data_IF_169111051675
#
_entry.id   IF_169111051675
#
_cell.length_a   1.000
_cell.length_b   1.000
_cell.length_c   1.000
_cell.angle_alpha   90.00
_cell.angle_beta   90.00
_cell.angle_gamma   90.00
#
_symmetry.space_group_name_H-M   'P 1'
#
loop_
_entity.id
_entity.type
_entity.pdbx_description
1 polymer ?
#
# COMPACT_ATOMS: atom_id res chain seq x y z
N UNK A 1 11.57 36.02 -38.20
CA UNK A 1 10.97 35.37 -38.07
C UNK A 1 10.01 35.13 -36.98
N UNK A 2 8.88 35.99 -36.95
CA UNK A 2 7.78 36.21 -35.44
C UNK A 2 7.26 35.15 -35.04
N UNK A 3 7.60 34.51 -33.98
CA UNK A 3 6.73 33.39 -33.20
C UNK A 3 5.50 34.14 -32.57
N UNK A 4 4.31 33.93 -33.14
CA UNK A 4 3.21 34.49 -32.99
C UNK A 4 2.38 33.71 -32.08
N UNK A 5 2.16 33.39 -30.56
CA UNK A 5 1.57 32.54 -29.35
C UNK A 5 0.62 32.18 -29.76
N UNK A 6 -0.54 33.03 -30.53
CA UNK A 6 -2.05 32.84 -30.96
C UNK A 6 -2.24 31.91 -31.99
N UNK A 7 -1.08 31.44 -32.74
CA UNK A 7 -1.17 30.32 -33.55
C UNK A 7 -1.09 29.08 -32.86
N UNK A 8 -0.19 29.08 -32.15
CA UNK A 8 0.06 27.74 -31.18
C UNK A 8 -0.86 27.14 -29.74
N UNK A 9 -1.27 28.13 -29.35
CA UNK A 9 -2.60 27.93 -28.70
C UNK A 9 -3.59 27.41 -29.26
N UNK A 10 -4.34 28.23 -30.26
CA UNK A 10 -5.26 27.77 -31.45
C UNK A 10 -4.87 25.85 -31.80
N UNK A 11 -3.89 26.04 -32.31
CA UNK A 11 -3.09 24.66 -32.47
C UNK A 11 -3.47 23.58 -31.30
N UNK A 12 -3.32 23.73 -30.64
CA UNK A 12 -2.93 22.72 -29.02
C UNK A 12 -4.30 22.78 -28.85
N UNK A 13 -4.99 23.73 -28.33
CA UNK A 13 -6.52 23.61 -28.67
C UNK A 13 -7.23 22.60 -29.61
N UNK A 14 -6.95 22.74 -31.04
CA UNK A 14 -7.78 21.95 -31.81
C UNK A 14 -7.45 20.31 -31.40
N UNK A 15 -5.67 19.95 -31.22
CA UNK A 15 -5.15 18.66 -31.25
C UNK A 15 -5.82 18.37 -29.68
N UNK A 16 -5.84 18.69 -28.90
CA UNK A 16 -7.04 18.64 -27.39
C UNK A 16 -8.24 18.15 -27.63
N UNK A 17 -9.06 18.88 -28.78
CA UNK A 17 -10.11 18.61 -29.00
C UNK A 17 -10.49 17.87 -30.00
N UNK A 18 -9.67 17.82 -30.60
CA UNK A 18 -9.92 16.23 -31.72
C UNK A 18 -9.07 14.98 -30.53
N UNK A 19 -8.33 14.64 -30.14
CA UNK A 19 -8.28 13.77 -29.11
C UNK A 19 -9.25 13.51 -27.96
N UNK A 20 -9.78 14.62 -27.77
CA UNK A 20 -11.45 13.99 -26.70
C UNK A 20 -12.15 13.38 -27.63
N UNK A 21 -12.38 14.18 -28.47
CA UNK A 21 -13.81 13.28 -29.04
C UNK A 21 -13.43 12.41 -29.45
N UNK A 22 -12.25 11.92 -29.82
CA UNK A 22 -11.90 10.45 -30.71
C UNK A 22 -11.93 9.66 -29.53
N UNK A 23 -11.69 9.68 -28.13
CA UNK A 23 -11.27 9.18 -27.20
C UNK A 23 -13.25 9.21 -26.61
N UNK A 24 -14.18 10.29 -26.25
CA UNK A 24 -15.46 10.42 -26.42
C UNK A 24 -16.33 8.72 -27.34
N UNK A 25 -15.88 9.08 -28.57
CA UNK A 25 -16.37 8.24 -29.36
C UNK A 25 -16.36 6.88 -29.13
N UNK A 26 -15.09 6.38 -28.72
CA UNK A 26 -14.34 4.90 -28.05
C UNK A 26 -14.48 5.03 -26.81
N UNK A 27 -15.78 5.47 -25.84
CA UNK A 27 -15.87 5.29 -24.65
C UNK A 27 -17.38 5.12 -25.08
N UNK A 28 -18.13 5.94 -25.92
CA UNK A 28 -19.35 4.96 -25.85
C UNK A 28 -19.75 4.17 -27.03
N UNK A 29 -19.13 3.52 -27.96
CA UNK A 29 -18.93 2.66 -28.70
C UNK A 29 -18.28 1.23 -27.45
N UNK A 30 -17.52 1.80 -26.47
CA UNK A 30 -17.27 0.70 -25.52
C UNK A 30 -18.36 0.18 -24.53
N UNK A 31 -19.28 1.52 -23.89
CA UNK A 31 -20.60 1.41 -23.77
C UNK A 31 -21.54 0.42 -24.35
N UNK A 32 -21.79 1.06 -25.18
CA UNK A 32 -22.43 -0.07 -25.96
C UNK A 32 -22.34 -1.27 -26.08
N UNK A 33 -21.10 -1.75 -26.26
CA UNK A 33 -20.39 -3.56 -26.34
C UNK A 33 -20.72 -3.86 -24.66
N UNK A 34 -20.58 -2.98 -23.82
CA UNK A 34 -21.00 -3.50 -22.01
C UNK A 34 -22.21 -3.92 -22.31
N UNK A 35 -23.05 -2.87 -22.66
CA UNK A 35 -24.76 -3.06 -22.57
C UNK A 35 -25.04 -4.35 -23.07
N UNK A 36 -25.07 -4.27 -24.49
CA UNK A 36 -24.96 -5.58 -25.08
C UNK A 36 -24.97 -6.79 -24.68
N UNK A 37 -23.59 -7.26 -24.25
CA UNK A 37 -23.05 -8.53 -23.29
C UNK A 37 -23.66 -8.29 -21.80
N UNK A 38 -23.92 -7.57 -21.02
CA UNK A 38 -24.83 -7.66 -20.10
C UNK A 38 -25.97 -8.02 -20.12
N UNK A 39 -26.73 -7.70 -21.46
CA UNK A 39 -28.03 -8.16 -21.52
C UNK A 39 -28.30 -9.71 -22.06
N UNK A 40 -26.94 -9.97 -22.83
CA UNK A 40 -26.91 -11.14 -22.83
C UNK A 40 -26.84 -12.39 -22.42
N UNK A 41 -25.83 -11.66 -20.99
CA UNK A 41 -24.70 -12.38 -20.14
C UNK A 41 -26.68 -12.68 -19.07
N UNK A 42 -27.40 -11.57 -18.57
CA UNK A 42 -28.48 -11.81 -17.67
C UNK A 42 -29.63 -12.41 -18.41
N UNK A 43 -29.69 -12.48 -19.97
CA UNK A 43 -30.61 -13.31 -20.35
C UNK A 43 -30.38 -14.66 -20.60
N UNK A 44 -28.83 -15.22 -20.11
CA UNK A 44 -28.37 -16.41 -20.27
C UNK A 44 -26.86 -16.75 -19.87
N UNK A 45 -26.33 -17.62 -18.82
CA UNK A 45 -25.59 -17.94 -18.47
C UNK A 45 -24.69 -18.20 -19.43
N UNK A 46 -23.52 -16.99 -20.55
CA UNK A 46 -22.29 -17.68 -21.01
C UNK A 46 -21.29 -16.76 -20.31
N UNK A 47 -20.48 -18.10 -19.54
CA UNK A 47 -19.03 -18.15 -18.81
C UNK A 47 -18.00 -16.92 -19.78
N UNK A 48 -18.39 -17.21 -20.79
CA UNK A 48 -17.01 -16.62 -22.37
C UNK A 48 -17.40 -15.18 -22.41
N UNK A 49 -18.50 -14.86 -22.16
CA UNK A 49 -18.67 -13.16 -22.24
C UNK A 49 -18.28 -12.62 -21.21
N UNK A 50 -18.16 -12.89 -19.81
CA UNK A 50 -17.29 -12.23 -18.45
C UNK A 50 -16.14 -11.61 -18.90
N UNK A 51 -14.73 -12.29 -19.40
CA UNK A 51 -13.83 -11.79 -19.69
C UNK A 51 -13.80 -10.80 -20.81
N UNK A 52 -14.66 -10.51 -21.95
CA UNK A 52 -15.19 -9.69 -22.95
C UNK A 52 -15.59 -8.30 -21.79
N UNK A 53 -16.61 -9.09 -20.94
CA UNK A 53 -17.34 -7.70 -20.16
C UNK A 53 -16.17 -6.70 -19.45
N UNK A 54 -14.89 -7.61 -18.83
CA UNK A 54 -13.72 -7.17 -17.94
C UNK A 54 -13.08 -6.08 -18.46
N UNK A 55 -12.84 -6.89 -19.70
CA UNK A 55 -11.63 -6.32 -20.80
C UNK A 55 -12.54 -4.77 -21.42
N UNK A 56 -13.88 -4.56 -21.67
CA UNK A 56 -14.58 -3.49 -21.77
C UNK A 56 -14.36 -2.49 -20.50
N UNK A 57 -14.74 -3.05 -19.27
CA UNK A 57 -14.85 -1.99 -18.34
C UNK A 57 -13.53 -1.30 -17.83
N UNK A 58 -12.52 -2.20 -18.25
CA UNK A 58 -11.23 -1.45 -17.89
C UNK A 58 -10.71 -0.39 -19.38
N UNK A 59 -11.09 -1.16 -20.12
CA UNK A 59 -10.89 0.31 -21.16
C UNK A 59 -11.86 1.22 -21.13
N UNK A 60 -12.81 1.15 -20.37
CA UNK A 60 -13.82 2.56 -20.22
C UNK A 60 -13.37 3.40 -19.34
N UNK A 61 -12.05 2.76 -18.22
CA UNK A 61 -11.88 4.16 -17.38
C UNK A 61 -10.48 4.51 -17.76
N UNK A 62 -10.07 3.96 -19.23
CA UNK A 62 -8.97 4.60 -19.98
C UNK A 62 -9.53 5.69 -20.55
N UNK A 63 -10.50 5.35 -21.31
CA UNK A 63 -11.25 6.21 -22.79
C UNK A 63 -11.74 7.23 -21.60
N UNK A 64 -12.39 7.25 -20.48
CA UNK A 64 -13.19 7.88 -19.78
C UNK A 64 -12.27 9.13 -19.04
N UNK A 65 -10.65 8.60 -18.62
CA UNK A 65 -9.41 9.48 -18.12
C UNK A 65 -9.12 10.45 -19.17
N UNK A 66 -8.81 9.85 -20.36
CA UNK A 66 -8.49 10.42 -21.71
C UNK A 66 -9.36 11.78 -21.76
N UNK A 67 -10.41 11.24 -22.11
CA UNK A 67 -11.75 12.42 -22.39
C UNK A 67 -11.54 13.44 -21.58
N UNK A 68 -11.64 13.31 -20.09
CA UNK A 68 -11.27 14.44 -19.13
C UNK A 68 -10.21 15.11 -18.95
N UNK A 69 -9.29 14.41 -19.78
CA UNK A 69 -7.79 15.58 -19.40
C UNK A 69 -7.76 16.82 -20.44
N UNK A 70 -9.08 17.64 -20.84
CA UNK A 70 -9.41 18.71 -21.90
C UNK A 70 -9.74 19.47 -20.43
N UNK A 71 -11.25 18.92 -19.76
CA UNK A 71 -11.79 19.49 -19.20
C UNK A 71 -11.46 19.65 -17.50
N UNK A 72 -10.31 19.26 -16.93
CA UNK A 72 -9.89 19.32 -15.39
C UNK A 72 -8.24 19.50 -15.51
N UNK A 73 -7.86 20.13 -15.39
CA UNK A 73 -6.02 20.14 -14.75
C UNK A 73 -5.63 19.07 -13.26
N UNK A 74 -6.53 19.33 -12.98
CA UNK A 74 -6.04 18.55 -11.39
C UNK A 74 -6.46 17.05 -11.70
N UNK A 75 -4.98 16.47 -11.78
CA UNK A 75 -4.90 14.85 -12.23
C UNK A 75 -5.54 13.89 -11.28
N UNK A 76 -5.41 14.39 -9.63
CA UNK A 76 -6.35 13.46 -8.87
C UNK A 76 -8.05 13.65 -8.86
N UNK A 77 -8.35 14.96 -9.16
CA UNK A 77 -9.78 15.11 -9.58
C UNK A 77 -10.30 14.21 -10.62
N UNK A 78 -9.30 14.56 -11.84
CA UNK A 78 -9.83 13.69 -13.36
C UNK A 78 -9.76 11.70 -12.89
N UNK A 79 -8.36 11.21 -12.26
CA UNK A 79 -8.56 10.13 -12.02
C UNK A 79 -9.77 9.59 -11.24
N UNK A 80 -10.49 10.28 -10.41
CA UNK A 80 -11.29 10.00 -9.15
C UNK A 80 -12.47 9.81 -10.45
N UNK A 81 -12.96 10.92 -10.91
CA UNK A 81 -14.05 11.35 -11.72
C UNK A 81 -14.25 10.01 -13.08
N UNK A 82 -12.64 9.88 -13.67
CA UNK A 82 -13.22 8.85 -14.85
C UNK A 82 -13.34 7.37 -14.15
N UNK A 83 -13.08 7.10 -13.27
CA UNK A 83 -13.32 5.69 -12.48
C UNK A 83 -15.00 5.80 -12.16
N UNK A 84 -14.80 6.99 -11.46
CA UNK A 84 -16.91 6.94 -10.65
C UNK A 84 -17.39 6.94 -11.96
N UNK A 85 -17.21 8.05 -12.99
CA UNK A 85 -18.24 7.86 -14.57
C UNK A 85 -18.29 6.22 -14.50
N UNK A 86 -16.86 6.10 -14.92
CA UNK A 86 -16.83 4.16 -15.56
C UNK A 86 -17.72 3.60 -14.88
N UNK A 87 -17.53 3.35 -13.29
CA UNK A 87 -18.20 2.49 -12.67
C UNK A 87 -19.98 2.82 -12.65
N UNK A 88 -20.35 3.82 -12.36
CA UNK A 88 -21.91 4.40 -12.59
C UNK A 88 -22.51 4.30 -13.50
N UNK A 89 -21.30 4.28 -15.19
CA UNK A 89 -22.04 3.76 -16.11
C UNK A 89 -21.93 2.43 -16.01
N UNK A 90 -21.54 1.64 -15.05
CA UNK A 90 -21.57 0.30 -15.37
C UNK A 90 -22.99 -0.48 -14.41
N UNK A 91 -22.93 -0.15 -13.27
CA UNK A 91 -23.94 0.06 -12.40
C UNK A 91 -25.16 0.36 -13.11
N UNK A 92 -25.21 1.21 -14.04
CA UNK A 92 -26.78 2.48 -14.16
C UNK A 92 -26.81 1.11 -15.32
N UNK A 93 -25.70 0.00 -16.65
CA UNK A 93 -26.36 -0.47 -17.11
C UNK A 93 -26.41 -1.73 -16.66
N UNK A 94 -26.30 -2.30 -15.64
CA UNK A 94 -26.35 -3.41 -15.33
C UNK A 94 -28.04 -3.05 -14.58
N UNK A 95 -28.48 -2.44 -13.59
CA UNK A 95 -29.94 -1.97 -13.47
C UNK A 95 -30.87 -2.00 -14.88
N UNK A 96 -30.02 -1.08 -15.90
CA UNK A 96 -31.45 -1.14 -17.00
C UNK A 96 -31.59 -2.88 -17.39
N UNK A 97 -30.29 -3.52 -17.48
CA UNK A 97 -30.90 -4.53 -17.89
C UNK A 97 -31.40 -6.18 -17.03
N UNK A 98 -31.32 -5.51 -15.36
CA UNK A 98 -32.25 -5.99 -15.08
C UNK A 98 -33.56 -6.22 -14.86
N UNK A 99 -33.87 -4.33 -15.19
CA UNK A 99 -35.43 -3.61 -15.29
C UNK A 99 -35.88 -4.58 -16.39
N UNK A 100 -35.02 -4.72 -17.58
CA UNK A 100 -35.43 -5.26 -18.72
C UNK A 100 -36.01 -7.02 -18.44
N UNK A 101 -35.04 -7.37 -17.64
CA UNK A 101 -35.40 -9.08 -17.20
C UNK A 101 -36.87 -8.81 -16.46
N UNK A 102 -37.03 -8.18 -15.64
CA UNK A 102 -37.98 -8.32 -14.71
C UNK A 102 -39.49 -7.98 -15.79
N UNK A 103 -39.16 -7.41 -16.75
CA UNK A 103 -40.18 -6.52 -17.66
C UNK A 103 -40.53 -7.27 -18.82
N UNK A 104 -40.08 -8.36 -19.00
CA UNK A 104 -39.94 -9.87 -19.91
C UNK A 104 -40.26 -10.89 -19.76
N UNK A 105 -40.72 -10.97 -18.12
CA UNK A 105 -40.92 -12.30 -17.99
C UNK A 105 -42.59 -12.85 -17.89
N UNK A 106 -42.88 -13.40 -19.24
CA UNK A 106 -43.95 -14.02 -19.39
C UNK A 106 -43.21 -15.02 -19.53
N UNK A 107 -43.61 -16.56 -18.67
CA UNK A 107 -42.71 -18.05 -18.66
C UNK A 107 -41.61 -17.96 -17.73
N UNK A 108 -41.84 -18.58 -16.54
CA UNK A 108 -40.33 -18.73 -15.27
C UNK A 108 -39.33 -17.42 -15.14
N UNK A 109 -39.61 -17.32 -13.79
CA UNK A 109 -38.79 -16.26 -12.99
C UNK A 109 -37.42 -16.94 -13.67
N UNK A 110 -36.55 -16.21 -14.81
CA UNK A 110 -35.00 -16.34 -14.87
C UNK A 110 -34.74 -15.84 -13.54
N UNK A 111 -33.74 -17.08 -12.85
CA UNK A 111 -33.45 -17.13 -11.38
C UNK A 111 -31.94 -16.36 -12.01
N UNK A 112 -32.19 -15.07 -11.82
CA UNK A 112 -30.74 -14.49 -11.79
C UNK A 112 -30.00 -15.03 -11.02
N UNK A 113 -28.90 -15.64 -11.30
CA UNK A 113 -27.84 -16.38 -10.45
C UNK A 113 -27.04 -15.00 -9.95
N UNK A 114 -27.34 -14.64 -8.44
CA UNK A 114 -26.77 -13.60 -7.61
C UNK A 114 -25.10 -14.03 -7.64
N UNK A 115 -24.97 -15.95 -7.71
CA UNK A 115 -23.28 -15.76 -7.63
C UNK A 115 -22.29 -15.21 -8.79
N UNK A 116 -23.09 -15.46 -9.98
CA UNK A 116 -23.06 -14.76 -10.71
C UNK A 116 -22.86 -13.48 -11.57
N UNK A 117 -23.88 -12.77 -10.88
CA UNK A 117 -24.13 -11.28 -10.92
C UNK A 117 -22.86 -10.38 -9.96
N UNK A 118 -22.61 -11.21 -8.63
CA UNK A 118 -21.68 -11.08 -7.58
C UNK A 118 -20.19 -10.91 -8.11
N UNK A 119 -19.74 -12.20 -8.86
CA UNK A 119 -18.82 -12.34 -9.69
C UNK A 119 -18.59 -11.28 -10.81
N UNK A 120 -19.39 -11.18 -11.70
CA UNK A 120 -19.54 -9.81 -12.38
C UNK A 120 -19.43 -8.75 -11.95
N UNK A 121 -19.71 -8.10 -10.77
CA UNK A 121 -19.77 -7.18 -10.32
C UNK A 121 -18.20 -6.81 -9.40
N UNK A 122 -17.97 -7.85 -9.08
CA UNK A 122 -16.51 -7.92 -8.30
C UNK A 122 -15.29 -7.79 -9.66
N UNK A 123 -15.43 -8.41 -10.48
CA UNK A 123 -14.93 -8.47 -11.81
C UNK A 123 -14.77 -7.53 -12.48
N UNK A 124 -15.97 -6.58 -12.90
CA UNK A 124 -15.46 -5.22 -13.15
C UNK A 124 -15.55 -4.30 -12.54
N UNK A 125 -15.40 -4.22 -11.21
CA UNK A 125 -14.78 -3.16 -10.32
C UNK A 125 -13.14 -3.29 -10.16
N UNK A 126 -12.82 -4.85 -9.96
CA UNK A 126 -11.32 -5.18 -9.84
C UNK A 126 -10.71 -4.71 -11.18
N UNK A 127 -11.91 -4.53 -12.53
CA UNK A 127 -10.96 -4.47 -13.78
C UNK A 127 -10.64 -2.68 -14.40
N UNK A 128 -12.29 -1.72 -13.59
CA UNK A 128 -11.90 -0.51 -13.70
C UNK A 128 -11.03 0.05 -12.64
N UNK A 129 -10.83 -0.47 -11.50
CA UNK A 129 -9.52 -0.03 -10.93
C UNK A 129 -8.37 -0.45 -10.92
N UNK A 130 -8.09 -1.23 -11.80
CA UNK A 130 -6.79 -1.93 -12.88
C UNK A 130 -6.30 -0.69 -13.62
N UNK A 131 -7.37 -0.54 -14.60
CA UNK A 131 -7.25 0.51 -15.66
C UNK A 131 -7.47 1.88 -15.00
N UNK A 132 -7.88 2.42 -13.27
CA UNK A 132 -7.30 3.38 -13.07
C UNK A 132 -5.72 3.40 -12.55
N UNK A 133 -5.34 2.33 -11.74
CA UNK A 133 -4.22 2.49 -11.11
C UNK A 133 -2.93 2.55 -12.79
N UNK A 134 -3.25 1.97 -13.96
CA UNK A 134 -2.79 1.89 -14.76
C UNK A 134 -2.62 3.69 -15.66
N UNK A 135 -4.15 3.78 -15.84
CA UNK A 135 -3.89 5.32 -15.91
C UNK A 135 -3.12 6.45 -14.95
N UNK A 136 -3.06 5.89 -13.48
CA UNK A 136 -2.12 6.96 -12.64
C UNK A 136 -0.92 6.75 -13.03
N UNK A 137 -0.27 5.37 -13.22
CA UNK A 137 1.12 5.01 -13.60
C UNK A 137 1.55 5.54 -14.80
N UNK A 138 0.78 6.05 -15.54
CA UNK A 138 1.33 7.10 -17.10
C UNK A 138 1.70 8.30 -16.58
N UNK A 139 1.05 8.65 -15.11
CA UNK A 139 1.75 10.07 -14.12
C UNK A 139 2.45 10.18 -13.15
N UNK A 140 2.61 9.39 -12.53
CA UNK A 140 2.99 9.38 -11.54
C UNK A 140 3.53 7.39 -11.22
N UNK A 141 4.83 7.18 -10.79
CA UNK A 141 4.47 5.87 -9.96
C UNK A 141 3.79 5.20 -9.07
N UNK A 142 3.36 4.22 -9.16
CA UNK A 142 2.45 3.46 -7.87
C UNK A 142 3.51 2.96 -6.43
N UNK A 143 4.60 4.29 -6.33
CA UNK A 143 5.33 3.60 -5.24
C UNK A 143 5.90 5.34 -5.06
N UNK A 144 5.66 5.42 -3.77
CA UNK A 144 6.82 7.00 -2.97
C UNK A 144 7.80 6.31 -1.98
N UNK A 145 8.68 6.69 -3.25
CA UNK A 145 10.03 6.71 -2.28
C UNK A 145 10.56 7.85 -2.01
N UNK A 146 10.28 8.63 -0.90
CA UNK A 146 10.45 9.48 -0.29
C UNK A 146 11.84 10.15 0.75
N UNK A 147 12.98 11.08 -0.10
CA UNK A 147 13.97 11.22 0.29
C UNK A 147 14.97 9.79 0.54
N UNK A 148 15.28 9.47 -0.55
CA UNK A 148 16.84 8.56 -1.08
C UNK A 148 17.78 8.90 -0.51
N UNK A 149 18.50 8.31 0.32
CA UNK A 149 19.41 9.07 1.15
C UNK A 149 20.65 9.11 0.11
N UNK A 150 21.74 9.73 0.74
CA UNK A 150 22.55 10.02 -0.48
C UNK A 150 23.39 8.77 -0.24
N UNK A 151 24.29 8.16 -1.98
CA UNK A 151 25.39 7.26 -1.32
C UNK A 151 26.55 7.92 -0.54
N UNK A 152 27.11 8.71 -0.18
CA UNK A 152 27.29 9.26 0.90
C UNK A 152 26.85 9.18 2.34
N UNK A 153 25.88 9.13 2.48
CA UNK A 153 25.60 8.71 3.89
C UNK A 153 25.03 7.30 3.52
N UNK A 154 24.75 6.07 2.61
CA UNK A 154 24.97 5.29 2.84
C UNK A 154 26.49 4.49 3.15
N UNK A 155 27.26 4.87 2.44
CA UNK A 155 28.95 4.75 2.67
C UNK A 155 29.17 5.04 4.28
N UNK A 156 28.85 6.24 4.98
CA UNK A 156 29.09 6.00 5.60
C UNK A 156 28.48 5.49 7.58
N UNK A 157 27.10 5.17 6.78
CA UNK A 157 26.34 4.13 7.21
C UNK A 157 26.89 2.85 7.57
N UNK A 158 27.36 2.50 6.63
CA UNK A 158 27.64 0.91 6.21
C UNK A 158 29.35 0.73 6.98
N UNK A 159 30.46 2.31 6.77
CA UNK A 159 31.52 2.27 7.38
C UNK A 159 31.79 2.12 8.71
N UNK A 160 30.36 2.28 9.87
CA UNK A 160 30.76 2.41 11.08
C UNK A 160 30.81 1.35 11.59
N UNK A 161 29.55 0.26 10.39
CA UNK A 161 28.86 -1.36 10.91
C UNK A 161 30.24 -2.30 10.98
N UNK A 162 31.40 -2.21 9.96
CA UNK A 162 32.38 -2.74 9.93
C UNK A 162 33.08 -3.13 10.92
N UNK A 163 32.94 -2.27 11.99
CA UNK A 163 33.72 -2.89 13.09
C UNK A 163 32.96 -3.96 14.29
N UNK A 164 31.84 -4.21 13.80
CA UNK A 164 30.62 -5.34 14.53
C UNK A 164 30.99 -6.59 13.57
N UNK A 165 30.44 -7.72 14.48
CA UNK A 165 30.57 -9.42 14.24
C UNK A 165 29.21 -8.89 13.79
N UNK A 166 28.66 -9.64 12.48
CA UNK A 166 27.45 -10.10 12.14
C UNK A 166 26.94 -11.20 12.45
N UNK A 167 25.47 -11.57 13.11
CA UNK A 167 25.50 -12.55 13.95
C UNK A 167 24.42 -13.30 13.27
N UNK A 168 24.44 -14.70 12.64
CA UNK A 168 23.57 -15.48 12.22
C UNK A 168 22.16 -15.44 12.95
N UNK A 169 21.19 -15.49 12.02
CA UNK A 169 19.84 -15.58 12.45
C UNK A 169 19.22 -16.85 12.86
N UNK A 170 20.09 -17.90 12.51
CA UNK A 170 19.54 -19.41 12.63
C UNK A 170 18.85 -19.96 11.74
N UNK A 171 18.43 -21.06 11.11
CA UNK A 171 17.69 -21.62 10.18
C UNK A 171 16.11 -21.93 10.77
N UNK A 172 16.12 -21.83 12.27
CA UNK A 172 14.67 -22.47 12.81
C UNK A 172 14.14 -20.84 12.63
N UNK A 173 14.71 -19.76 12.88
CA UNK A 173 14.26 -18.57 12.94
C UNK A 173 13.76 -18.25 11.47
N UNK A 174 14.86 -18.35 10.68
CA UNK A 174 14.33 -18.39 9.01
C UNK A 174 13.27 -19.21 8.75
N UNK A 175 13.30 -20.81 8.37
CA UNK A 175 12.09 -21.49 8.36
C UNK A 175 10.71 -20.90 8.80
N UNK A 176 10.70 -20.03 10.60
CA UNK A 176 9.95 -19.59 10.83
C UNK A 176 9.19 -18.18 9.92
N UNK A 177 10.45 -17.64 9.57
CA UNK A 177 9.98 -16.11 8.82
C UNK A 177 9.11 -16.42 7.49
N UNK A 178 9.97 -17.55 6.90
CA UNK A 178 9.53 -17.21 5.68
C UNK A 178 8.01 -17.84 6.00
N UNK A 179 8.01 -19.42 6.41
CA UNK A 179 6.60 -19.71 6.35
C UNK A 179 5.68 -18.89 6.80
N UNK A 180 5.85 -18.22 8.17
CA UNK A 180 4.74 -16.96 8.38
C UNK A 180 4.45 -16.34 7.29
N UNK A 181 6.03 -15.68 6.76
CA UNK A 181 5.23 -14.33 5.95
C UNK A 181 4.67 -14.78 4.77
N UNK A 182 4.41 -16.16 4.24
CA UNK A 182 4.15 -16.69 2.91
C UNK A 182 2.88 -16.79 3.13
N UNK A 183 2.56 -17.64 4.54
CA UNK A 183 0.70 -17.51 5.06
C UNK A 183 0.32 -15.81 5.24
N UNK A 184 1.22 -15.17 6.03
CA UNK A 184 0.32 -14.01 5.77
C UNK A 184 0.13 -13.65 4.46
N UNK A 185 0.94 -13.20 4.02
CA UNK A 185 1.07 -12.82 2.25
C UNK A 185 -0.33 -13.14 1.66
N UNK A 186 -0.45 -14.63 2.16
CA UNK A 186 -1.67 -15.65 1.18
C UNK A 186 -3.43 -15.35 1.94
N UNK A 187 -3.23 -15.02 3.21
CA UNK A 187 -4.38 -15.13 4.39
C UNK A 187 -4.76 -13.33 3.70
N UNK A 188 -3.65 -12.69 3.45
CA UNK A 188 -3.97 -11.47 3.66
C UNK A 188 -4.47 -10.72 2.12
N UNK A 189 -3.84 -11.31 1.19
CA UNK A 189 -4.14 -10.99 -0.44
C UNK A 189 -5.61 -10.63 -0.54
N UNK A 190 -6.76 -11.02 0.12
CA UNK A 190 -7.87 -10.82 -0.34
C UNK A 190 -8.37 -9.24 0.34
N UNK A 191 -7.94 -8.80 1.16
CA UNK A 191 -7.76 -7.73 1.87
C UNK A 191 -7.11 -6.56 1.33
N UNK A 192 -5.78 -6.55 0.55
CA UNK A 192 -4.63 -5.83 -0.47
C UNK A 192 -5.60 -4.86 -1.32
N UNK A 193 -6.52 -5.72 -2.15
CA UNK A 193 -7.46 -5.12 -3.31
C UNK A 193 -7.99 -3.79 -2.25
N UNK A 194 -8.98 -3.88 -1.39
CA UNK A 194 -9.92 -3.34 -0.70
C UNK A 194 -8.83 -1.93 -0.16
N UNK A 195 -7.40 -2.32 0.08
CA UNK A 195 -7.14 -1.39 0.90
C UNK A 195 -6.06 -0.14 0.08
N UNK A 196 -5.77 -0.79 -0.59
CA UNK A 196 -4.74 -0.51 -2.07
C UNK A 196 -6.03 0.51 -2.52
N UNK A 197 -7.29 0.48 -2.61
CA UNK A 197 -8.37 0.97 -2.84
C UNK A 197 -8.79 2.02 -2.24
N UNK A 198 -8.90 2.31 -1.06
CA UNK A 198 -8.79 2.73 -0.03
C UNK A 198 -8.10 3.96 -0.41
N UNK A 199 -6.88 3.32 -0.07
CA UNK A 199 -5.83 4.71 -0.71
C UNK A 199 -5.81 5.46 -1.82
N UNK A 200 -6.00 4.74 -2.70
CA UNK A 200 -6.13 5.28 -3.85
C UNK A 200 -7.02 6.42 -4.27
N UNK A 201 -8.00 6.16 -4.32
CA UNK A 201 -9.66 6.60 -3.66
C UNK A 201 -9.50 7.80 -3.30
N UNK A 202 -9.05 7.87 -2.11
CA UNK A 202 -9.06 8.88 -0.88
C UNK A 202 -7.87 9.98 -1.68
N UNK A 203 -6.66 9.33 -2.11
CA UNK A 203 -5.72 10.52 -2.73
C UNK A 203 -5.11 9.77 -3.77
N UNK A 204 -5.68 10.08 -5.32
CA UNK A 204 -4.94 9.54 -6.22
C UNK A 204 -3.31 9.39 -6.29
N UNK A 205 -2.78 8.32 -6.25
CA UNK A 205 -1.50 8.86 -7.03
C UNK A 205 -0.76 7.13 -6.45
N UNK A 206 0.58 7.09 -5.74
CA UNK A 206 1.18 6.26 -5.07
C UNK A 206 0.35 5.37 -4.01
N UNK A 207 0.26 4.01 -3.86
CA UNK A 207 -0.23 3.10 -3.61
C UNK A 207 0.49 2.81 -2.24
N UNK A 208 2.11 2.11 -2.44
CA UNK A 208 3.19 1.90 -1.38
C UNK A 208 3.85 3.37 -1.03
N UNK A 209 4.35 2.90 0.08
CA UNK A 209 5.53 4.06 0.55
C UNK A 209 6.41 3.19 0.51
N UNK A 210 7.56 3.69 0.15
CA UNK A 210 9.12 3.11 0.64
C UNK A 210 9.63 4.03 1.46
N UNK A 211 10.20 3.06 2.71
CA UNK A 211 10.93 3.90 3.75
C UNK A 211 12.47 3.32 3.34
N UNK A 212 13.61 4.22 2.87
CA UNK A 212 15.00 3.71 3.34
C UNK A 212 14.96 3.70 4.68
N UNK A 213 15.86 2.34 4.86
CA UNK A 213 16.06 1.68 6.12
C UNK A 213 17.35 1.23 6.40
N UNK A 214 18.12 1.13 7.35
CA UNK A 214 19.11 0.32 7.64
C UNK A 214 18.92 -1.45 8.01
N UNK A 215 19.56 -2.09 7.41
CA UNK A 215 18.83 -3.43 7.57
C UNK A 215 20.74 -4.24 8.41
N UNK A 216 20.71 -5.14 8.09
CA UNK A 216 22.03 -6.30 8.83
C UNK A 216 23.49 -5.58 8.10
N UNK A 217 24.34 -5.30 9.01
CA UNK A 217 25.39 -4.91 8.51
C UNK A 217 25.57 -3.67 8.13
N UNK A 218 24.43 -2.42 8.68
CA UNK A 218 24.51 -0.86 7.88
C UNK A 218 23.84 -1.28 6.56
N UNK A 219 23.69 -2.72 5.88
CA UNK A 219 23.17 -2.38 4.55
C UNK A 219 22.02 -1.67 4.30
N UNK A 220 21.63 -0.64 3.40
CA UNK A 220 20.59 -0.20 3.28
C UNK A 220 19.34 -1.15 2.23
N UNK A 221 18.48 -1.19 2.75
CA UNK A 221 17.06 -1.63 1.92
C UNK A 221 16.09 -0.63 1.83
N UNK A 222 14.66 -1.03 0.88
CA UNK A 222 13.44 -0.32 0.85
C UNK A 222 12.27 -1.04 1.65
N UNK A 223 12.57 -0.48 2.72
CA UNK A 223 10.99 -1.04 3.62
C UNK A 223 9.81 -0.89 3.12
N UNK A 224 8.94 -1.70 2.43
CA UNK A 224 7.64 -1.56 1.98
C UNK A 224 6.64 -1.06 2.77
N UNK A 225 5.79 -0.02 2.64
CA UNK A 225 4.48 0.08 3.60
C UNK A 225 3.89 0.45 2.11
N UNK A 226 2.30 0.49 2.71
CA UNK A 226 1.13 0.94 2.07
C UNK A 226 1.41 2.49 2.36
N UNK A 227 0.58 3.21 1.47
CA UNK A 227 0.85 4.89 1.70
C UNK A 227 -0.43 5.55 2.86
N UNK A 228 0.14 5.64 4.04
CA UNK A 228 -0.87 6.35 4.92
C UNK A 228 -1.11 7.72 5.02
N UNK A 229 -0.48 8.67 4.05
CA UNK A 229 -0.11 10.02 4.16
C UNK A 229 -0.60 10.65 2.88
N UNK A 230 -1.23 11.57 3.12
CA UNK A 230 -0.91 12.21 1.14
C UNK A 230 0.26 12.29 0.75
N UNK A 231 0.11 12.32 -0.71
CA UNK A 231 1.78 12.13 -1.41
C UNK A 231 2.17 13.48 -1.73
N UNK A 232 3.35 13.64 -0.93
CA UNK A 232 4.43 14.77 -0.57
C UNK A 232 4.49 15.04 0.61
N UNK A 233 4.04 14.21 1.66
CA UNK A 233 3.65 15.04 3.11
C UNK A 233 4.85 15.26 3.68
N UNK A 234 5.79 14.70 3.36
CA UNK A 234 7.07 15.16 3.60
C UNK A 234 8.01 16.53 2.90
N UNK A 235 7.42 16.73 1.88
CA UNK A 235 8.31 17.42 0.64
C UNK A 235 9.02 18.89 1.27
N UNK A 236 8.32 19.35 1.81
CA UNK A 236 8.37 20.65 2.87
C UNK A 236 9.16 20.73 4.12
N UNK A 237 9.29 19.65 4.64
CA UNK A 237 9.66 19.23 5.94
C UNK A 237 11.08 18.50 6.20
N UNK A 238 11.06 17.69 5.42
CA UNK A 238 11.84 16.55 5.39
C UNK A 238 11.73 15.37 6.58
N UNK A 239 12.25 14.57 6.67
CA UNK A 239 11.30 13.33 7.47
C UNK A 239 11.56 13.48 8.99
N UNK A 240 10.33 14.16 9.18
CA UNK A 240 9.74 14.51 10.55
C UNK A 240 8.74 13.23 11.20
N UNK A 241 8.67 12.83 12.57
CA UNK A 241 8.02 12.03 13.66
C UNK A 241 6.67 12.77 13.31
N UNK A 242 5.43 12.00 12.92
CA UNK A 242 4.03 12.29 13.09
C UNK A 242 3.65 12.61 14.04
N UNK A 243 3.27 13.29 14.77
CA UNK A 243 2.29 13.83 16.40
C UNK A 243 0.97 12.86 15.70
N UNK A 244 0.11 12.74 17.24
CA UNK A 244 -1.07 11.83 17.44
C UNK A 244 -1.53 12.45 15.92
N UNK A 245 -1.87 13.52 15.85
CA UNK A 245 -2.97 13.96 15.08
C UNK A 245 -2.52 14.71 14.05
N UNK A 246 -1.91 14.47 13.18
CA UNK A 246 -1.70 14.17 12.09
C UNK A 246 -2.01 14.57 10.82
N UNK A 247 -2.40 16.06 10.56
CA UNK A 247 -3.63 16.42 9.18
C UNK A 247 -3.13 15.68 7.71
N UNK A 248 -1.73 15.33 8.09
CA UNK A 248 -1.13 14.68 6.47
C UNK A 248 -2.06 13.13 6.62
N UNK A 249 -1.63 12.63 7.31
CA UNK A 249 -2.60 11.18 7.13
C UNK A 249 -3.89 10.87 7.24
N UNK A 250 -4.43 10.03 5.60
CA UNK A 250 -5.21 10.12 5.00
C UNK A 250 -6.41 9.10 6.44
N UNK A 251 -7.63 9.21 6.28
CA UNK A 251 -8.66 8.77 7.12
C UNK A 251 -8.47 6.95 7.13
N UNK A 252 -8.49 6.67 5.51
CA UNK A 252 -7.79 5.05 5.73
C UNK A 252 -6.56 4.89 6.48
N UNK A 253 -5.82 5.69 6.35
CA UNK A 253 -4.59 5.85 6.80
C UNK A 253 -4.62 5.30 8.08
N UNK A 254 -5.53 6.19 8.84
CA UNK A 254 -5.01 6.20 10.50
C UNK A 254 -6.06 4.77 10.74
N UNK A 255 -6.61 4.36 10.06
CA UNK A 255 -7.37 2.55 10.12
C UNK A 255 -6.01 2.21 10.30
N UNK A 256 -5.45 2.18 8.94
CA UNK A 256 -3.85 1.30 8.69
C UNK A 256 -2.77 1.32 10.00
N UNK A 257 -2.76 2.62 10.51
CA UNK A 257 -2.13 2.50 11.30
C UNK A 257 -2.06 2.25 12.45
N UNK A 258 -3.45 2.09 13.02
CA UNK A 258 -4.10 1.50 14.00
C UNK A 258 -4.23 0.35 13.99
N UNK A 259 -3.94 -0.82 13.35
CA UNK A 259 -4.45 -2.08 12.91
C UNK A 259 -3.25 -2.75 12.35
N UNK A 260 -2.21 -1.59 11.97
CA UNK A 260 -0.57 -2.09 11.59
C UNK A 260 -0.71 -2.71 10.44
N UNK A 261 -2.05 -2.38 9.56
CA UNK A 261 -2.24 -3.06 8.13
C UNK A 261 -1.05 -2.55 7.33
N UNK A 262 -0.38 -0.73 7.43
CA UNK A 262 0.23 -0.47 6.47
C UNK A 262 1.64 -1.32 6.84
N UNK A 263 1.92 -2.37 7.39
CA UNK A 263 2.88 -2.85 7.64
C UNK A 263 3.19 -4.47 6.40
N UNK A 264 2.05 -4.34 6.30
CA UNK A 264 1.45 -6.07 5.76
C UNK A 264 2.29 -5.97 4.12
N UNK A 265 2.79 -5.13 3.81
CA UNK A 265 3.80 -5.06 2.49
C UNK A 265 5.33 -5.48 2.99
N UNK A 266 5.63 -5.31 4.61
CA UNK A 266 6.99 -5.82 4.44
C UNK A 266 6.92 -7.02 5.16
N UNK A 267 6.05 -8.43 4.95
CA UNK A 267 5.89 -9.74 4.80
C UNK A 267 7.19 -10.07 3.40
N UNK A 268 6.67 -8.90 2.15
CA UNK A 268 7.92 -9.23 0.95
C UNK A 268 9.55 -8.88 1.30
N UNK A 269 9.75 -8.01 2.47
CA UNK A 269 11.09 -7.87 2.80
C UNK A 269 11.43 -9.06 3.41
N UNK A 270 10.66 -9.77 4.47
CA UNK A 270 11.05 -11.02 5.44
C UNK A 270 11.37 -12.01 4.46
N UNK A 271 10.46 -12.17 3.20
CA UNK A 271 10.96 -13.19 2.10
C UNK A 271 11.94 -12.58 1.33
N UNK A 272 12.58 -11.62 1.15
CA UNK A 272 13.52 -11.65 0.76
C UNK A 272 14.99 -11.25 1.51
N UNK A 273 14.89 -11.79 2.59
CA UNK A 273 15.98 -11.94 3.71
C UNK A 273 16.05 -10.48 4.23
N UNK A 274 16.00 -9.53 3.58
CA UNK A 274 16.07 -7.96 4.25
C UNK A 274 15.65 -7.65 5.41
N UNK A 275 14.60 -8.09 6.61
CA UNK A 275 13.85 -8.38 7.17
C UNK A 275 13.26 -9.53 8.09
N UNK A 276 13.14 -9.80 9.34
CA UNK A 276 12.84 -10.95 10.10
C UNK A 276 11.29 -10.47 10.89
N UNK A 277 10.84 -11.19 11.42
CA UNK A 277 9.52 -10.99 11.87
C UNK A 277 9.67 -10.36 13.53
N UNK A 278 11.18 -10.91 13.87
CA UNK A 278 11.25 -10.35 15.12
C UNK A 278 13.02 -9.61 15.26
N UNK A 279 13.34 -8.25 15.57
CA UNK A 279 14.42 -7.98 15.51
C UNK A 279 14.07 -6.01 15.93
N UNK A 280 15.64 -5.30 15.60
CA UNK A 280 15.48 -4.53 16.28
C UNK A 280 14.62 -3.41 14.92
N UNK A 281 13.76 -2.62 15.38
CA UNK A 281 12.97 -2.03 14.66
C UNK A 281 13.56 -0.96 13.53
N UNK A 282 13.32 -1.27 12.09
CA UNK A 282 14.22 -0.39 11.42
C UNK A 282 14.18 0.74 11.26
N UNK A 283 14.80 1.76 11.55
CA UNK A 283 15.32 3.11 11.00
C UNK A 283 15.66 3.40 9.83
N UNK A 284 15.25 4.81 9.57
CA UNK A 284 15.77 5.75 8.11
C UNK A 284 16.98 5.43 8.45
N UNK A 285 17.68 5.84 6.85
CA UNK A 285 19.16 5.62 6.72
C UNK A 285 19.82 6.62 7.28
N UNK A 286 18.59 8.37 7.30
CA UNK A 286 19.45 9.58 7.26
C UNK A 286 19.42 9.54 8.30
N UNK A 287 18.30 9.20 9.87
CA UNK A 287 18.53 9.68 11.01
C UNK A 287 19.18 8.18 11.79
N UNK A 288 19.29 7.32 11.37
CA UNK A 288 20.83 6.58 11.53
C UNK A 288 22.08 7.22 11.73
N UNK A 289 22.50 7.82 10.95
CA UNK A 289 23.67 8.17 10.34
C UNK A 289 23.76 9.28 11.05
N UNK A 290 22.98 10.35 11.31
CA UNK A 290 22.64 10.95 12.41
C UNK A 290 23.24 10.70 14.11
N UNK A 291 22.36 9.50 14.43
CA UNK A 291 22.79 8.63 15.75
C UNK A 291 23.98 8.33 15.58
N UNK A 292 24.87 7.78 14.46
CA UNK A 292 26.15 6.94 14.61
C UNK A 292 27.12 7.99 14.84
N UNK A 293 26.83 9.37 14.56
CA UNK A 293 27.91 10.24 14.84
C UNK A 293 27.78 11.34 15.99
N UNK A 294 26.51 10.63 16.95
CA UNK A 294 27.03 10.99 18.46
C UNK A 294 26.62 9.68 19.16
N UNK A 295 26.71 8.53 19.06
CA UNK A 295 26.29 7.29 19.22
C UNK A 295 27.02 6.02 18.59
N UNK A 296 28.56 5.97 18.40
CA UNK A 296 28.58 4.89 17.29
C UNK A 296 28.71 3.79 17.36
N UNK A 297 28.10 3.29 18.70
CA UNK A 297 27.64 2.02 19.46
C UNK A 297 26.52 1.97 18.65
N UNK A 298 25.54 2.95 18.55
CA UNK A 298 24.16 2.41 17.99
C UNK A 298 24.14 1.24 17.05
N UNK A 299 25.35 1.27 16.40
CA UNK A 299 25.40 0.07 14.98
C UNK A 299 25.49 -1.31 14.98
N UNK A 300 25.72 -1.52 16.72
CA UNK A 300 25.74 -2.95 17.72
C UNK A 300 24.62 -4.00 17.18
N UNK A 301 22.82 -2.59 17.26
CA UNK A 301 21.96 -3.12 17.01
C UNK A 301 21.61 -3.85 15.30
N UNK A 302 22.44 -3.22 14.49
CA UNK A 302 22.16 -3.79 13.25
C UNK A 302 23.35 -5.37 12.64
N UNK A 303 23.36 -6.03 14.01
CA UNK A 303 24.46 -7.01 13.95
C UNK A 303 23.44 -8.50 13.51
N UNK A 304 22.06 -8.23 13.95
CA UNK A 304 21.33 -9.25 13.47
C UNK A 304 19.87 -8.35 12.18
N UNK A 305 18.82 -9.49 11.55
CA UNK A 305 18.08 -8.90 10.58
C UNK A 305 16.52 -7.60 11.38
N UNK A 306 16.35 -6.42 10.65
CA UNK A 306 15.79 -6.04 11.55
C UNK A 306 14.65 -6.38 11.29
N UNK A 307 13.19 -6.09 12.57
CA UNK A 307 12.04 -6.76 12.90
C UNK A 307 10.88 -5.83 12.68
N UNK A 308 9.72 -6.69 12.41
CA UNK A 308 8.64 -5.84 12.31
C UNK A 308 7.74 -5.81 13.97
N UNK A 309 8.73 -6.61 15.13
CA UNK A 309 8.03 -6.68 16.11
C UNK A 309 9.52 -6.82 16.94
N UNK A 310 9.88 -5.84 18.36
CA UNK A 310 11.23 -6.09 18.70
C UNK A 310 10.31 -5.83 19.99
N UNK A 311 11.71 -6.15 20.97
CA UNK A 311 11.89 -5.89 22.64
C UNK A 311 11.85 -4.70 23.03
N UNK A 312 12.06 -3.24 22.09
CA UNK A 312 12.42 -2.27 21.91
C UNK A 312 11.01 -1.67 22.35
N UNK A 313 10.35 -2.34 21.00
CA UNK A 313 8.75 -1.84 20.88
C UNK A 313 7.59 -2.50 21.59
N UNK A 314 7.84 -3.56 21.93
CA UNK A 314 6.69 -4.58 23.32
C UNK A 314 7.10 -3.62 24.49
N UNK A 315 8.50 -3.10 24.90
CA UNK A 315 8.74 -3.06 26.31
C UNK A 315 9.11 -1.01 26.66
N UNK A 316 9.11 -0.77 25.02
CA UNK A 316 9.27 0.91 25.58
C UNK A 316 8.24 1.99 25.36
N UNK A 317 8.16 2.59 25.45
CA UNK A 317 7.21 4.23 25.46
C UNK A 317 7.55 4.75 24.01
N UNK A 318 6.91 5.09 23.55
CA UNK A 318 6.91 6.04 21.93
C UNK A 318 7.82 6.84 21.62
N UNK A 319 8.56 7.58 23.17
CA UNK A 319 9.25 8.05 22.96
C UNK A 319 11.16 7.70 23.48
N UNK A 320 10.91 6.85 23.64
CA UNK A 320 12.77 5.91 23.53
C UNK A 320 13.46 6.72 22.76
N UNK A 321 14.45 7.27 23.57
CA UNK A 321 15.97 7.82 23.05
C UNK A 321 16.88 6.80 21.87
N UNK A 322 17.54 6.67 21.44
CA UNK A 322 18.63 6.14 20.55
C UNK A 322 19.47 5.22 21.56
N UNK A 323 19.64 6.15 23.31
CA UNK A 323 20.70 4.91 23.48
C UNK A 323 19.91 3.91 24.31
N UNK A 324 18.50 4.13 24.75
CA UNK A 324 17.48 3.20 25.44
C UNK A 324 17.42 2.71 24.56
N UNK A 325 16.78 2.70 23.19
CA UNK A 325 16.45 1.44 22.34
C UNK A 325 17.68 0.87 21.77
N UNK A 326 18.77 1.26 21.90
CA UNK A 326 19.95 0.19 21.97
C UNK A 326 20.16 -0.77 22.55
N UNK A 327 19.71 -0.08 24.28
CA UNK A 327 20.30 -1.38 25.34
C UNK A 327 18.97 -2.31 25.34
N UNK A 328 17.78 -2.15 25.02
CA UNK A 328 16.62 -3.51 24.89
C UNK A 328 17.18 -3.83 23.05
N UNK A 329 17.76 -3.53 22.32
CA UNK A 329 17.91 -4.35 21.00
C UNK A 329 19.01 -4.89 21.59
N UNK A 330 20.33 -4.74 22.29
CA UNK A 330 21.14 -5.26 22.52
C UNK A 330 20.56 -6.41 23.84
N UNK A 331 20.09 -6.75 24.52
CA UNK A 331 19.17 -7.66 24.98
C UNK A 331 18.70 -8.51 24.87
N UNK A 332 17.63 -8.28 23.29
CA UNK A 332 17.49 -8.92 22.41
C UNK A 332 18.01 -9.87 22.04
N UNK A 333 19.30 -9.31 21.29
CA UNK A 333 20.65 -9.73 20.25
C UNK A 333 20.90 -10.88 21.55
N UNK A 334 21.42 -10.51 22.76
CA UNK A 334 21.94 -11.51 23.72
C UNK A 334 21.10 -12.85 24.18
N UNK A 335 19.75 -12.66 23.74
CA UNK A 335 19.09 -13.97 24.32
C UNK A 335 18.26 -14.68 23.22
N UNK A 336 18.76 -14.01 21.94
CA UNK A 336 18.01 -14.22 20.47
C UNK A 336 17.61 -15.76 20.23
N UNK A 337 16.53 -16.33 20.37
CA UNK A 337 15.97 -17.36 19.71
C UNK A 337 14.57 -17.66 19.58
N UNK A 338 14.17 -19.23 18.85
CA UNK A 338 12.29 -18.94 18.09
C UNK A 338 11.87 -18.72 19.56
N UNK A 339 12.22 -19.46 20.67
CA UNK A 339 11.10 -19.04 21.50
C UNK A 339 10.88 -17.91 22.37
N UNK A 340 11.80 -17.23 22.39
CA UNK A 340 11.57 -15.77 22.69
C UNK A 340 11.40 -14.94 21.44
N UNK A 341 10.93 -14.83 20.50
CA UNK A 341 10.71 -14.19 19.02
C UNK A 341 9.68 -14.70 19.04
N UNK A 342 8.67 -15.89 19.69
CA UNK A 342 7.73 -16.01 19.59
C UNK A 342 6.83 -15.47 20.54
N UNK A 343 7.29 -15.43 21.84
CA UNK A 343 6.98 -14.16 22.74
C UNK A 343 6.58 -13.20 22.21
N UNK A 344 7.95 -12.60 21.89
CA UNK A 344 7.55 -11.21 21.56
C UNK A 344 6.69 -10.99 20.87
N UNK A 345 6.30 -11.46 19.20
CA UNK A 345 5.60 -11.40 18.59
C UNK A 345 4.45 -11.94 19.46
N UNK A 346 3.38 -12.59 19.87
CA UNK A 346 2.31 -12.70 20.86
C UNK A 346 2.17 -11.55 21.52
N UNK A 347 3.74 -10.92 22.81
CA UNK A 347 3.19 -9.45 22.99
C UNK A 347 2.85 -8.76 22.60
N UNK A 348 3.36 -9.07 21.05
CA UNK A 348 3.31 -7.42 20.14
C UNK A 348 1.70 -7.59 19.73
N UNK A 349 1.20 -8.85 19.21
CA UNK A 349 -0.11 -8.76 19.12
C UNK A 349 -0.81 -8.67 20.16
N UNK A 350 -0.87 -8.90 21.83
CA UNK A 350 -1.92 -7.96 22.74
C UNK A 350 -1.52 -6.94 22.75
N UNK A 351 -0.08 -6.40 22.86
CA UNK A 351 -0.22 -4.77 22.39
C UNK A 351 -1.07 -4.38 21.70
N UNK A 352 -1.07 -4.57 20.25
CA UNK A 352 -1.82 -3.91 18.87
C UNK A 352 -3.15 -4.22 19.23
N UNK A 353 -3.62 -5.81 19.31
CA UNK A 353 -5.26 -5.71 19.49
C UNK A 353 -6.24 -5.67 20.75
N UNK A 354 -5.38 -5.75 21.86
CA UNK A 354 -5.74 -5.71 23.09
C UNK A 354 -5.44 -4.83 23.98
N UNK A 355 -4.13 -4.26 24.58
CA UNK A 355 -3.83 -3.13 24.95
C UNK A 355 -4.09 -2.02 24.84
N UNK A 356 -3.86 -1.46 23.57
CA UNK A 356 -3.95 -0.27 23.04
C UNK A 356 -5.19 0.34 23.25
N UNK A 357 -6.44 -0.81 23.18
CA UNK A 357 -8.02 -0.63 23.06
C UNK A 357 -8.57 -0.51 24.33
N UNK A 358 -7.59 -0.56 25.77
CA UNK A 358 -8.29 -0.39 26.82
C UNK A 358 -8.11 1.00 27.27
N UNK A 359 -9.47 1.52 28.08
CA UNK A 359 -9.26 2.65 28.73
C UNK A 359 -8.02 2.93 29.86
N UNK A 360 -7.12 4.11 29.70
CA UNK A 360 -6.12 4.06 31.06
C UNK A 360 -5.13 3.43 30.39
N UNK A 361 -4.47 2.81 29.48
CA UNK A 361 -3.34 2.17 29.43
C UNK A 361 -2.31 3.17 29.10
N UNK A 362 -1.16 2.75 29.93
CA UNK A 362 -0.37 3.64 30.03
C UNK A 362 0.96 3.41 29.00
N UNK A 363 0.97 2.99 28.10
CA UNK A 363 1.83 1.87 27.23
C UNK A 363 2.74 0.98 27.57
N UNK A 364 2.93 0.92 28.99
CA UNK A 364 4.02 -0.17 29.37
C UNK A 364 3.34 -1.30 29.54
N UNK A 365 4.20 -2.31 29.53
CA UNK A 365 3.87 -4.17 29.49
C UNK A 365 4.76 -4.08 30.95
N UNK A 366 4.50 -5.15 31.95
CA UNK A 366 4.94 -5.50 32.64
C UNK A 366 6.06 -6.38 32.68
N UNK A 367 7.46 -5.97 33.58
CA UNK A 367 8.46 -6.18 33.14
C UNK A 367 8.44 -7.64 33.05
N UNK A 368 8.09 -8.48 34.06
CA UNK A 368 8.15 -10.41 34.48
C UNK A 368 7.85 -10.65 32.94
N UNK A 369 6.90 -9.97 32.20
CA UNK A 369 6.21 -10.28 30.99
C UNK A 369 7.83 -10.41 29.80
N UNK A 370 8.32 -9.55 29.96
CA UNK A 370 9.79 -9.41 29.24
C UNK A 370 11.08 -10.02 29.50
N UNK A 371 10.94 -10.81 30.36
CA UNK A 371 11.97 -11.78 30.37
C UNK A 371 12.29 -12.89 29.61
N UNK A 372 13.34 -13.42 29.42
CA UNK A 372 13.54 -13.98 28.11
C UNK A 372 12.80 -15.44 28.48
N UNK A 373 13.05 -16.09 30.24
CA UNK A 373 13.25 -17.51 30.71
C UNK A 373 11.99 -17.76 31.36
N UNK A 374 10.73 -16.86 31.13
CA UNK A 374 9.40 -17.10 31.47
C UNK A 374 8.09 -16.84 30.94
#
# INVERSE_FOLDING_TARGET
MSHNPSKQVKSFERTAFVRMSFFMVLGIFNLWGIFKLQFAFINGVHWFELPLLTMLHFFQVIFATKALEVFFRNLRLRLRLAFLVSAGLSIFSLFQCLGMAFQGADSSPLACDWRLLGLYLGTAFFAAFMAALLATSQYMPLWEDNLPPSEKICLNVFEYHQRFNLISDGISIRLFDVSLAALGLALSSPFWILCLFLIWFEDPGPILFVKNSVGKGGLNFKQLKLRTMVFGAEAGTGPVLSPEFDQRVLKSGRLFRKTALDELPQLVNILKSEMSFVGPRPQRTVLVNEYLKILPEYAARHRVLPGLAGLAQVAGDYYLTPRQKLRFDNLYIKHKNLGFDLKLLFLAFLVAFWFRWQRGWNGRLPRRLLHPGG
#
